data_IF_061335752195
#
_entry.id   IF_061335752195
#
_cell.length_a   1.000
_cell.length_b   1.000
_cell.length_c   1.000
_cell.angle_alpha   90.00
_cell.angle_beta   90.00
_cell.angle_gamma   90.00
#
_symmetry.space_group_name_H-M   'P 1'
#
loop_
_entity.id
_entity.type
_entity.pdbx_description
1 polymer ?
#
# COMPACT_ATOMS: atom_id res chain seq x y z
N UNK A 1 6.78 3.93 -11.35
CA UNK A 1 5.91 4.84 -10.68
C UNK A 1 4.59 5.06 -10.33
N UNK A 2 4.19 5.58 -9.39
CA UNK A 2 3.10 5.33 -8.77
C UNK A 2 2.54 6.70 -8.84
N UNK A 3 1.07 6.66 -8.59
CA UNK A 3 -0.05 7.61 -8.07
C UNK A 3 -0.77 8.11 -6.97
N UNK A 4 -0.73 8.74 -6.56
CA UNK A 4 -1.63 9.39 -5.45
C UNK A 4 -3.11 9.19 -5.84
N UNK A 5 -3.75 7.98 -5.56
CA UNK A 5 -5.26 8.17 -5.73
C UNK A 5 -6.26 8.32 -4.54
N UNK A 6 -5.61 8.42 -3.28
CA UNK A 6 -6.72 8.80 -1.62
C UNK A 6 -5.31 8.88 -1.15
N UNK A 7 -6.28 9.41 0.51
CA UNK A 7 -5.63 10.04 1.27
C UNK A 7 -6.92 9.44 2.53
N UNK A 8 -6.29 8.03 3.30
CA UNK A 8 -6.81 7.58 4.51
C UNK A 8 -6.38 8.16 5.63
N UNK A 9 -6.87 8.74 7.23
CA UNK A 9 -6.75 9.17 7.91
C UNK A 9 -7.28 8.15 8.39
N UNK A 10 -6.22 7.64 10.16
CA UNK A 10 -6.71 6.15 10.88
C UNK A 10 -6.15 6.90 12.07
N UNK A 11 -6.79 6.86 13.29
CA UNK A 11 -6.41 6.88 14.31
C UNK A 11 -5.42 5.36 15.05
N UNK A 12 -4.40 5.91 15.41
CA UNK A 12 -3.45 4.91 16.51
C UNK A 12 -3.98 4.63 17.48
N UNK A 13 -4.18 3.98 18.07
CA UNK A 13 -4.79 3.04 19.53
C UNK A 13 -3.96 4.72 20.52
N UNK A 14 -2.72 5.28 20.75
CA UNK A 14 -2.80 6.34 21.24
C UNK A 14 -3.54 7.43 21.33
N UNK A 15 -4.54 7.75 20.12
CA UNK A 15 -5.54 8.53 19.80
C UNK A 15 -4.60 9.33 19.00
N UNK A 16 -3.56 9.60 18.52
CA UNK A 16 -2.83 10.33 17.23
C UNK A 16 -3.50 9.99 16.19
N UNK A 17 -3.77 10.77 15.34
CA UNK A 17 -4.46 10.85 13.90
C UNK A 17 -2.94 10.70 12.69
N UNK A 18 -3.27 9.53 12.26
CA UNK A 18 -2.30 9.00 11.22
C UNK A 18 -2.67 9.41 9.92
N UNK A 19 -2.04 10.00 8.87
CA UNK A 19 -2.28 10.46 7.46
C UNK A 19 -2.03 9.25 7.02
N UNK A 20 -2.24 8.63 6.00
CA UNK A 20 -1.69 7.56 4.70
C UNK A 20 -2.30 7.91 3.69
N UNK A 21 -1.22 8.05 2.78
CA UNK A 21 -1.50 8.18 1.36
C UNK A 21 -1.54 6.60 0.56
N UNK A 22 -2.90 6.94 -0.19
CA UNK A 22 -3.09 5.59 -1.32
C UNK A 22 -2.23 5.85 -2.21
N UNK A 23 -1.20 5.10 -2.53
CA UNK A 23 -0.59 5.44 -3.88
C UNK A 23 -0.83 4.24 -4.65
N UNK A 24 -1.04 4.14 -6.25
CA UNK A 24 -1.54 2.89 -6.84
C UNK A 24 -0.17 3.07 -8.06
N UNK A 25 0.17 1.95 -8.11
CA UNK A 25 1.13 1.12 -9.25
C UNK A 25 0.28 1.62 -10.75
N UNK A 26 0.93 0.93 -11.69
CA UNK A 26 0.76 0.91 -13.12
C UNK A 26 -0.33 -0.02 -13.72
N UNK A 27 -1.46 0.11 -14.16
CA UNK A 27 -2.72 -1.02 -14.12
C UNK A 27 -1.98 -2.73 -14.81
N UNK A 28 -2.24 -3.45 -14.14
CA UNK A 28 -1.66 -5.03 -14.80
C UNK A 28 -3.01 -5.77 -15.33
N UNK A 29 -2.93 -6.38 -16.73
CA UNK A 29 -3.99 -7.63 -16.66
C UNK A 29 -3.90 -8.81 -15.81
N UNK A 30 -5.12 -9.22 -15.18
CA UNK A 30 -5.33 -10.37 -14.23
C UNK A 30 -6.54 -10.68 -15.20
N UNK A 31 -6.17 -12.33 -15.20
CA UNK A 31 -6.82 -13.07 -15.57
C UNK A 31 -7.92 -14.08 -14.96
N UNK A 32 -9.35 -13.64 -14.34
CA UNK A 32 -9.98 -14.95 -13.60
C UNK A 32 -9.80 -15.67 -13.79
N UNK A 33 -9.58 -16.44 -12.86
CA UNK A 33 -9.18 -18.43 -13.23
C UNK A 33 -10.76 -19.00 -13.09
N UNK A 34 -11.74 -18.23 -12.37
CA UNK A 34 -13.32 -18.81 -12.65
C UNK A 34 -13.96 -18.67 -13.77
N UNK A 35 -13.99 -17.38 -14.45
CA UNK A 35 -14.51 -17.21 -15.47
C UNK A 35 -13.66 -16.61 -16.93
N UNK A 36 -12.47 -16.90 -16.85
CA UNK A 36 -11.26 -17.01 -17.96
C UNK A 36 -11.58 -15.69 -18.52
N UNK A 37 -12.15 -14.66 -18.09
CA UNK A 37 -12.02 -13.09 -18.34
C UNK A 37 -11.01 -12.53 -18.24
N UNK A 38 -10.18 -11.36 -18.52
CA UNK A 38 -9.21 -10.32 -18.55
C UNK A 38 -10.04 -9.47 -17.91
N UNK A 39 -9.21 -9.08 -16.44
CA UNK A 39 -9.81 -7.90 -15.79
C UNK A 39 -8.16 -6.61 -15.94
N UNK A 40 -8.56 -5.62 -15.99
CA UNK A 40 -7.05 -4.40 -15.29
C UNK A 40 -7.72 -4.46 -14.07
N UNK A 41 -6.45 -4.58 -12.98
CA UNK A 41 -6.40 -4.55 -11.62
C UNK A 41 -5.15 -3.43 -11.49
N UNK A 42 -5.14 -2.96 -10.49
CA UNK A 42 -4.14 -2.18 -9.65
C UNK A 42 -3.53 -1.94 -9.12
N UNK A 43 -2.62 -2.65 -8.15
CA UNK A 43 -1.85 -2.85 -7.05
C UNK A 43 -2.10 -1.35 -6.18
N UNK A 44 -2.27 -1.36 -5.10
CA UNK A 44 -2.58 -0.10 -4.54
C UNK A 44 -1.47 -0.48 -2.66
N UNK A 45 -0.79 0.47 -2.46
CA UNK A 45 -0.15 0.75 -0.92
C UNK A 45 -0.43 1.73 -0.58
N UNK A 46 -0.44 1.60 1.18
CA UNK A 46 -0.46 2.55 2.07
C UNK A 46 1.11 3.18 2.34
N UNK A 47 0.70 4.61 2.34
CA UNK A 47 2.13 5.30 2.70
C UNK A 47 1.56 5.85 3.45
N UNK A 48 2.33 5.74 5.03
CA UNK A 48 2.41 6.73 6.29
C UNK A 48 2.83 8.15 6.28
N UNK A 49 2.22 9.02 6.58
CA UNK A 49 2.80 10.46 6.23
C UNK A 49 2.19 11.42 7.05
N UNK A 50 3.14 12.16 7.47
CA UNK A 50 3.13 13.15 8.64
C UNK A 50 2.82 14.50 7.89
N UNK A 51 2.16 14.56 7.55
CA UNK A 51 1.36 15.60 6.51
C UNK A 51 -0.18 15.72 7.03
N UNK A 52 -0.90 16.97 6.83
CA UNK A 52 -1.77 17.21 7.41
C UNK A 52 -2.93 16.87 6.33
N UNK A 53 -4.14 16.71 6.84
CA UNK A 53 -5.62 16.04 5.87
C UNK A 53 -5.78 16.85 4.53
N UNK A 54 -5.47 18.43 4.82
CA UNK A 54 -5.54 19.00 3.57
C UNK A 54 -4.69 19.25 2.52
N UNK A 55 -3.31 18.53 3.08
CA UNK A 55 -1.82 18.34 2.24
C UNK A 55 -1.99 17.30 1.76
N UNK A 56 -2.30 16.21 2.18
CA UNK A 56 -2.81 15.09 1.39
C UNK A 56 -3.74 15.22 0.66
N UNK A 57 -4.85 16.00 0.43
CA UNK A 57 -5.80 15.85 -0.64
C UNK A 57 -5.55 16.63 -1.98
N UNK A 58 -4.40 17.51 -1.47
CA UNK A 58 -3.99 18.32 -2.38
C UNK A 58 -2.77 17.35 -3.63
N UNK A 59 -1.93 16.30 -3.05
CA UNK A 59 -1.48 15.32 -3.64
C UNK A 59 -2.04 14.93 -4.09
N UNK A 60 -3.49 14.45 -4.23
CA UNK A 60 -3.99 13.16 -5.19
C UNK A 60 -3.81 13.68 -6.42
N UNK A 61 -3.68 12.74 -7.40
CA UNK A 61 -3.30 13.17 -8.75
C UNK A 61 -1.83 13.09 -9.07
N UNK A 62 -1.12 13.54 -7.98
CA UNK A 62 0.95 13.82 -7.99
C UNK A 62 1.16 12.17 -8.29
N UNK A 63 2.08 12.02 -9.43
CA UNK A 63 3.32 10.75 -9.23
C UNK A 63 4.24 11.08 -8.83
N UNK A 64 4.64 9.67 -8.04
CA UNK A 64 5.89 9.77 -7.47
C UNK A 64 6.62 8.83 -8.22
N UNK A 65 8.43 8.85 -7.77
CA UNK A 65 9.04 7.77 -8.64
C UNK A 65 8.67 6.43 -7.52
N UNK A 66 9.35 5.40 -7.65
CA UNK A 66 9.19 4.56 -7.25
C UNK A 66 7.91 3.07 -7.89
N UNK A 67 7.97 1.92 -7.30
CA UNK A 67 7.08 0.85 -7.86
C UNK A 67 6.40 0.06 -6.31
N UNK A 68 5.30 -0.91 -6.54
CA UNK A 68 4.75 -1.03 -5.42
C UNK A 68 5.08 -2.66 -5.54
N UNK A 69 6.01 -3.22 -4.84
CA UNK A 69 6.50 -4.24 -4.84
C UNK A 69 5.55 -5.19 -3.47
N UNK A 70 5.83 -6.89 -3.83
CA UNK A 70 4.97 -7.63 -3.76
C UNK A 70 6.38 -7.95 -1.92
N UNK A 71 6.00 -7.61 -0.44
CA UNK A 71 7.13 -8.36 0.06
C UNK A 71 6.74 -9.75 0.46
N UNK A 72 7.48 -10.60 0.61
CA UNK A 72 7.00 -11.70 1.85
C UNK A 72 6.92 -10.96 3.14
N UNK A 73 6.10 -11.19 3.93
CA UNK A 73 5.71 -11.06 5.22
C UNK A 73 5.38 -12.50 6.00
N UNK A 74 5.42 -12.57 7.39
CA UNK A 74 4.87 -13.37 8.13
C UNK A 74 3.52 -13.68 7.80
N UNK A 75 3.14 -15.38 7.51
CA UNK A 75 1.51 -15.44 7.29
C UNK A 75 0.70 -15.11 7.94
N UNK A 76 -0.01 -14.19 7.41
CA UNK A 76 -1.36 -13.41 8.53
C UNK A 76 -2.47 -14.28 7.90
N UNK A 77 -3.54 -14.16 8.50
CA UNK A 77 -5.10 -15.19 8.13
C UNK A 77 -5.59 -13.66 7.86
N UNK A 78 -5.97 -13.33 6.80
CA UNK A 78 -6.77 -12.45 5.87
C UNK A 78 -8.56 -13.04 5.96
N UNK A 79 -9.32 -12.39 6.57
CA UNK A 79 -10.52 -13.39 6.35
C UNK A 79 -11.20 -12.16 4.86
N UNK A 80 -11.60 -12.96 4.20
CA UNK A 80 -11.96 -12.28 3.16
C UNK A 80 -13.33 -11.74 3.13
N UNK A 81 -13.59 -10.55 3.15
CA UNK A 81 -14.96 -9.68 3.27
C UNK A 81 -15.81 -10.15 2.38
N UNK A 82 -16.83 -10.96 2.87
CA UNK A 82 -17.67 -11.59 1.98
C UNK A 82 -18.18 -12.88 1.72
N UNK A 83 -16.51 -13.70 2.20
CA UNK A 83 -16.75 -15.06 2.22
C UNK A 83 -16.88 -15.81 3.37
N UNK A 84 -16.10 -15.42 4.42
CA UNK A 84 -15.96 -15.64 5.82
C UNK A 84 -14.52 -16.79 5.62
N UNK A 85 -13.99 -16.66 4.60
CA UNK A 85 -12.90 -17.79 3.96
C UNK A 85 -11.46 -16.81 4.72
N UNK A 86 -10.92 -17.46 5.53
CA UNK A 86 -9.62 -17.48 5.93
C UNK A 86 -8.45 -17.86 4.97
N UNK A 87 -8.16 -16.93 4.32
CA UNK A 87 -7.14 -17.37 3.62
C UNK A 87 -5.31 -16.86 4.21
N UNK A 88 -4.64 -17.73 4.58
CA UNK A 88 -3.53 -17.45 4.59
C UNK A 88 -2.51 -16.82 3.51
N UNK A 89 -2.39 -15.49 3.77
CA UNK A 89 -1.51 -14.38 2.65
C UNK A 89 0.02 -14.34 3.43
N UNK A 90 0.72 -14.57 2.95
CA UNK A 90 2.35 -14.41 3.13
C UNK A 90 2.95 -13.31 2.83
N UNK A 91 2.16 -11.99 1.70
CA UNK A 91 2.38 -11.51 1.01
C UNK A 91 1.91 -9.78 1.47
N UNK A 92 2.50 -8.73 1.64
CA UNK A 92 1.72 -7.52 1.59
C UNK A 92 2.54 -6.49 0.63
N UNK A 93 1.68 -5.53 -0.04
CA UNK A 93 2.09 -4.62 -0.67
C UNK A 93 2.45 -3.32 -0.24
N UNK A 94 4.07 -3.14 -0.69
CA UNK A 94 4.91 -2.25 0.28
C UNK A 94 4.98 -1.03 -0.64
N UNK A 95 4.79 0.14 -0.58
CA UNK A 95 5.43 1.33 -1.49
C UNK A 95 7.09 0.84 -1.71
N UNK A 96 8.06 0.90 -2.19
CA UNK A 96 9.49 1.01 -2.57
C UNK A 96 9.75 1.93 -3.33
N UNK A 97 9.90 2.40 -2.86
CA UNK A 97 11.00 3.54 -3.78
C UNK A 97 12.30 3.18 -4.26
N UNK A 98 12.27 3.54 -5.73
CA UNK A 98 13.37 2.67 -6.49
C UNK A 98 15.13 3.74 -6.28
N UNK A 99 14.70 4.83 -5.46
CA UNK A 99 15.59 5.86 -4.62
C UNK A 99 16.23 5.43 -3.77
N UNK A 100 15.28 5.43 -2.73
CA UNK A 100 16.07 4.84 -1.11
C UNK A 100 16.53 3.05 -1.20
N UNK A 101 16.07 2.28 -1.90
CA UNK A 101 16.53 0.97 -1.88
C UNK A 101 18.15 0.62 -1.84
N UNK A 102 19.04 2.01 -1.78
CA UNK A 102 20.66 2.04 -1.53
C UNK A 102 20.85 2.71 0.21
N UNK A 103 19.30 3.09 0.66
CA UNK A 103 19.87 4.24 1.77
C UNK A 103 19.02 3.76 3.44
N UNK A 104 17.95 2.60 3.20
CA UNK A 104 17.30 2.02 4.11
C UNK A 104 17.95 1.13 5.07
N UNK A 105 19.02 0.91 5.78
CA UNK A 105 19.44 -0.24 6.79
C UNK A 105 20.40 0.47 7.37
N UNK A 106 19.76 1.77 8.13
CA UNK A 106 20.26 2.11 9.83
C UNK A 106 19.47 3.12 10.74
N UNK A 107 17.81 2.28 11.31
CA UNK A 107 17.28 2.91 12.20
C UNK A 107 17.22 1.86 13.33
N UNK A 108 18.96 1.33 13.66
CA UNK A 108 19.08 0.79 15.18
C UNK A 108 18.21 1.65 15.99
N UNK A 109 17.16 1.38 16.65
CA UNK A 109 16.64 1.63 17.81
C UNK A 109 17.28 1.55 19.26
N UNK A 110 18.33 2.44 19.42
CA UNK A 110 18.63 2.77 20.81
C UNK A 110 18.04 1.78 21.84
N UNK A 111 18.66 0.93 22.86
CA UNK A 111 18.00 0.51 23.80
C UNK A 111 17.50 1.62 25.47
#
# INVERSE_FOLDING_TARGET
>A
MVTVVDCSVRQSGEGKELAYLVVQGQPEFVKSLNSQRVYMTTRRAFVLTTFDKKTCKSLIGTKFPGSIKRIQCDEYEYTVPNSNEVIKLDFRYEYSDEAASMEEMVFESPN
#
